data_IF_502602457405
#
_entry.id   IF_502602457405
#
_cell.length_a   1.000
_cell.length_b   1.000
_cell.length_c   1.000
_cell.angle_alpha   90.00
_cell.angle_beta   90.00
_cell.angle_gamma   90.00
#
_symmetry.space_group_name_H-M   'P 1'
#
loop_
_entity.id
_entity.type
_entity.pdbx_description
1 polymer ?
#
# COMPACT_ATOMS: atom_id res chain seq x y z
N UNK A 1 -0.02 18.66 3.33
CA UNK A 1 0.57 19.23 1.86
C UNK A 1 1.07 17.58 1.38
N UNK A 2 0.64 17.85 -0.37
CA UNK A 2 1.94 16.76 -0.75
C UNK A 2 2.97 17.54 -0.64
N UNK A 3 4.13 16.64 -0.18
CA UNK A 3 5.81 17.06 0.01
C UNK A 3 6.38 16.81 -1.98
N UNK A 4 7.20 17.97 -2.34
CA UNK A 4 7.68 17.76 -3.34
C UNK A 4 8.81 16.49 -2.97
N UNK A 5 8.91 14.89 -3.88
CA UNK A 5 10.01 14.25 -3.93
C UNK A 5 11.92 14.61 -3.64
N UNK A 6 12.34 14.45 -2.57
CA UNK A 6 13.56 15.12 -2.44
C UNK A 6 14.32 14.73 -3.06
N UNK A 7 14.00 13.60 -4.18
CA UNK A 7 14.76 12.59 -5.27
C UNK A 7 14.58 13.27 -6.97
N UNK A 8 13.52 13.72 -7.32
CA UNK A 8 12.71 13.70 -8.52
C UNK A 8 12.26 15.01 -8.58
N UNK A 9 12.08 16.07 -7.66
CA UNK A 9 11.57 17.19 -7.47
C UNK A 9 10.18 17.36 -8.16
N UNK A 10 9.42 15.87 -8.02
CA UNK A 10 8.11 15.81 -8.55
C UNK A 10 7.02 15.89 -7.05
N UNK A 11 5.82 16.34 -7.38
CA UNK A 11 4.65 16.00 -6.13
C UNK A 11 4.78 14.60 -5.98
N UNK A 12 4.18 13.84 -4.67
CA UNK A 12 4.04 13.06 -3.87
C UNK A 12 2.50 12.52 -3.69
N UNK A 13 2.58 11.30 -4.39
CA UNK A 13 1.00 11.17 -5.10
C UNK A 13 0.48 9.80 -4.85
N UNK A 14 1.50 8.73 -4.63
CA UNK A 14 1.18 7.35 -4.45
C UNK A 14 1.32 7.10 -2.95
N UNK A 15 0.67 6.59 -2.20
CA UNK A 15 0.85 5.58 -1.30
C UNK A 15 1.64 4.20 -0.67
N UNK A 16 2.53 4.34 0.00
CA UNK A 16 3.19 3.56 0.39
C UNK A 16 3.48 3.05 1.77
N UNK A 17 3.98 2.30 2.30
CA UNK A 17 4.40 2.25 3.77
C UNK A 17 5.78 3.45 3.78
N UNK A 18 6.13 3.33 4.80
CA UNK A 18 7.61 4.25 5.17
C UNK A 18 8.73 3.56 4.85
N UNK A 19 8.55 2.09 4.89
CA UNK A 19 9.51 1.56 4.53
C UNK A 19 9.86 1.35 3.08
N UNK A 20 8.78 0.64 2.17
CA UNK A 20 8.65 1.34 0.89
C UNK A 20 9.73 2.71 0.82
N UNK A 21 8.83 3.33 1.02
CA UNK A 21 9.31 4.98 0.70
C UNK A 21 11.05 5.12 1.04
N UNK A 22 11.63 4.61 2.39
CA UNK A 22 13.01 4.01 2.29
C UNK A 22 14.18 3.50 2.16
N UNK A 23 13.29 2.15 0.86
CA UNK A 23 13.91 1.38 0.39
C UNK A 23 14.19 1.85 -1.24
N UNK A 24 13.14 2.22 -1.52
CA UNK A 24 12.94 3.20 -3.11
C UNK A 24 13.83 4.58 -3.03
N UNK A 25 13.95 5.24 -1.88
CA UNK A 25 15.12 6.45 -2.09
C UNK A 25 16.53 6.05 -1.92
N UNK A 26 16.68 5.29 -1.00
CA UNK A 26 17.97 4.77 -0.98
C UNK A 26 18.73 3.59 -1.98
N UNK A 27 17.77 3.43 -3.19
CA UNK A 27 17.89 2.70 -4.27
C UNK A 27 18.48 1.61 -4.05
N UNK A 28 17.91 0.59 -3.00
CA UNK A 28 18.34 -0.65 -2.97
C UNK A 28 17.76 -1.63 -3.76
N UNK A 29 18.40 -2.45 -4.36
CA UNK A 29 18.14 -3.71 -4.72
C UNK A 29 16.80 -4.54 -4.53
N UNK A 30 14.97 -3.50 -5.44
CA UNK A 30 14.31 -4.39 -4.86
C UNK A 30 14.47 -6.42 -5.11
N UNK A 31 15.01 -7.00 -5.28
CA UNK A 31 15.11 -7.96 -5.61
C UNK A 31 15.57 -8.70 -4.26
N UNK A 32 15.77 -7.74 -3.10
CA UNK A 32 16.32 -8.44 -1.32
C UNK A 32 14.86 -7.96 -0.58
N UNK A 33 13.85 -7.89 -1.38
CA UNK A 33 13.20 -7.48 -0.43
C UNK A 33 11.50 -8.06 -0.86
N UNK A 34 10.75 -8.28 0.06
CA UNK A 34 9.15 -9.00 -0.13
C UNK A 34 8.07 -8.09 -0.36
N UNK A 35 7.67 -7.41 -1.35
CA UNK A 35 6.59 -6.32 -0.88
C UNK A 35 5.06 -7.37 -0.93
N UNK A 36 4.00 -6.67 -0.82
CA UNK A 36 3.02 -6.71 -0.69
C UNK A 36 1.64 -5.77 -1.62
N UNK A 37 1.18 -6.01 -2.30
CA UNK A 37 0.19 -4.95 -2.90
C UNK A 37 -1.52 -5.35 -2.08
N UNK A 38 -1.56 -4.07 -0.97
CA UNK A 38 -2.88 -4.12 -0.71
C UNK A 38 -3.85 -3.48 -1.07
N UNK A 39 -4.99 -3.35 -1.27
CA UNK A 39 -6.26 -3.53 -1.76
C UNK A 39 -7.01 -3.41 -0.60
N UNK A 40 -7.43 -1.89 -0.65
CA UNK A 40 -8.81 -1.61 0.00
C UNK A 40 -10.06 -1.32 -0.94
N UNK A 41 -10.70 -1.56 -0.64
CA UNK A 41 -12.08 -1.60 -1.40
C UNK A 41 -13.27 -1.28 -0.50
N UNK A 42 -13.64 0.03 -1.22
CA UNK A 42 -14.94 1.12 -0.42
C UNK A 42 -16.60 0.62 -0.99
N UNK A 43 -17.05 0.24 0.04
CA UNK A 43 -18.60 -0.01 -0.08
C UNK A 43 -19.43 0.50 0.37
N UNK A 44 -20.43 0.92 -0.77
CA UNK A 44 -21.61 1.76 -0.22
C UNK A 44 -23.00 1.50 -0.78
N UNK A 45 -23.77 0.76 -0.11
CA UNK A 45 -25.00 0.00 0.09
C UNK A 45 -24.79 -1.34 -0.91
N UNK A 46 -23.96 -2.21 -0.17
CA UNK A 46 -23.47 -3.04 -0.58
C UNK A 46 -22.77 -3.24 -1.92
N UNK A 47 -22.34 -2.12 -2.76
CA UNK A 47 -21.94 -2.15 -3.81
C UNK A 47 -20.17 -1.33 -3.89
N UNK A 48 -19.66 -2.05 -4.54
CA UNK A 48 -18.32 -1.47 -5.07
C UNK A 48 -18.16 -0.29 -5.47
N UNK A 49 -17.75 0.74 -4.64
CA UNK A 49 -17.47 2.37 -5.44
C UNK A 49 -15.89 2.54 -5.57
N UNK A 50 -14.95 1.65 -5.16
CA UNK A 50 -13.87 2.38 -5.76
C UNK A 50 -12.44 1.44 -5.03
N UNK A 51 -11.38 1.44 -5.34
CA UNK A 51 -10.51 0.55 -4.39
C UNK A 51 -9.36 1.62 -4.66
N UNK A 52 -8.65 1.40 -3.26
CA UNK A 52 -7.12 2.17 -3.10
C UNK A 52 -6.02 1.12 -3.02
N UNK A 53 -4.94 1.15 -3.73
CA UNK A 53 -3.90 0.37 -3.62
C UNK A 53 -2.73 1.10 -2.87
N UNK A 54 -2.12 0.50 -1.55
CA UNK A 54 -1.18 0.33 -0.76
C UNK A 54 -0.53 -0.86 -1.49
N UNK A 55 1.24 -0.15 -1.18
CA UNK A 55 2.38 -1.23 -1.04
C UNK A 55 3.27 -1.19 0.11
N UNK A 56 2.97 -2.12 0.70
CA UNK A 56 3.76 -2.57 2.35
C UNK A 56 4.87 -3.56 1.59
N UNK A 57 6.01 -3.47 2.58
CA UNK A 57 6.57 -4.29 2.60
C UNK A 57 6.69 -5.39 3.58
N UNK A 58 6.86 -6.72 3.26
CA UNK A 58 6.56 -7.51 4.31
C UNK A 58 6.63 -7.65 6.18
N UNK A 59 7.37 -7.00 5.87
CA UNK A 59 7.53 -6.60 8.06
C UNK A 59 6.10 -6.09 8.21
N UNK A 60 6.08 -4.67 7.45
CA UNK A 60 4.87 -4.01 7.66
C UNK A 60 3.60 -4.86 7.92
N UNK A 61 3.24 -5.98 7.08
CA UNK A 61 1.91 -6.50 6.48
C UNK A 61 2.01 -7.54 7.96
N UNK A 62 3.37 -7.82 8.49
CA UNK A 62 3.32 -8.78 9.84
C UNK A 62 3.22 -8.00 10.75
N UNK A 63 3.30 -6.69 11.06
CA UNK A 63 2.98 -5.59 11.70
C UNK A 63 1.36 -5.69 11.68
N UNK A 64 0.56 -5.41 10.68
CA UNK A 64 -0.51 -5.45 10.60
C UNK A 64 -1.33 -6.83 10.93
N UNK A 65 -0.46 -8.14 11.25
CA UNK A 65 -1.09 -9.04 11.88
C UNK A 65 -1.66 -9.63 10.77
N UNK A 66 -1.52 -9.49 9.50
CA UNK A 66 -1.95 -10.18 8.19
C UNK A 66 -0.96 -11.38 7.65
N UNK A 67 -1.19 -12.17 7.47
CA UNK A 67 -0.35 -13.45 6.77
C UNK A 67 -0.09 -12.87 5.59
N UNK A 68 1.15 -13.04 5.26
CA UNK A 68 1.78 -12.06 4.40
C UNK A 68 1.42 -13.20 3.00
N UNK A 69 1.21 -12.20 1.71
CA UNK A 69 0.47 -12.59 0.65
C UNK A 69 1.55 -11.22 -0.39
N UNK A 70 1.10 -11.45 -1.71
CA UNK A 70 1.91 -10.68 -2.49
C UNK A 70 0.62 -9.39 -2.75
N UNK A 71 -0.16 -10.11 -3.13
CA UNK A 71 -1.73 -9.66 -2.80
C UNK A 71 -2.78 -9.46 -1.98
N UNK A 72 -3.19 -8.45 -1.40
CA UNK A 72 -3.58 -8.81 0.26
C UNK A 72 -5.08 -7.61 -0.33
N UNK A 73 -6.53 -8.31 0.09
CA UNK A 73 -7.80 -7.85 -0.09
C UNK A 73 -8.42 -7.12 1.26
N UNK A 74 -8.68 -5.64 1.36
CA UNK A 74 -9.77 -5.38 3.03
C UNK A 74 -10.62 -4.83 2.35
N UNK A 75 -11.56 -4.82 3.23
CA UNK A 75 -12.85 -4.13 2.78
C UNK A 75 -13.69 -3.21 3.84
N UNK A 76 -13.00 -1.72 3.14
CA UNK A 76 -13.64 -0.99 3.99
C UNK A 76 -14.85 -0.53 4.27
N UNK A 77 -15.63 -0.60 5.25
CA UNK A 77 -17.14 -0.53 5.63
C UNK A 77 -18.01 -1.60 5.27
N UNK A 78 -17.81 -2.76 5.34
CA UNK A 78 -18.83 -3.77 4.64
C UNK A 78 -19.31 -4.32 6.24
N UNK A 79 -20.07 -3.75 6.39
CA UNK A 79 -21.04 -4.01 7.53
C UNK A 79 -22.42 -5.22 7.15
N UNK A 80 -22.62 -5.65 6.31
CA UNK A 80 -22.68 -6.94 5.40
C UNK A 80 -22.05 -8.16 5.53
N UNK A 81 -20.97 -8.13 5.58
CA UNK A 81 -19.80 -8.81 5.79
C UNK A 81 -18.89 -8.54 7.24
N UNK A 82 -19.65 -8.04 7.86
CA UNK A 82 -19.06 -8.10 9.39
C UNK A 82 -17.26 -7.92 9.43
N UNK A 83 -16.49 -7.18 8.69
CA UNK A 83 -15.30 -7.10 8.35
C UNK A 83 -14.40 -5.98 9.44
N UNK A 84 -15.49 -5.79 10.64
CA UNK A 84 -14.65 -5.00 11.88
C UNK A 84 -13.15 -5.16 11.97
N UNK A 85 -12.52 -6.69 11.64
CA UNK A 85 -10.86 -6.93 11.67
C UNK A 85 -10.34 -5.54 10.24
N UNK A 86 -10.99 -5.97 9.36
CA UNK A 86 -10.33 -5.24 8.17
C UNK A 86 -10.75 -3.91 8.55
N UNK A 87 -11.13 -3.18 9.19
CA UNK A 87 -11.33 -1.81 9.19
C UNK A 87 -10.39 -1.60 10.57
N UNK A 88 -10.01 -2.29 10.89
CA UNK A 88 -8.88 -1.76 12.27
C UNK A 88 -7.38 -2.14 11.61
N UNK A 89 -7.75 -2.63 10.40
CA UNK A 89 -6.10 -3.21 10.25
C UNK A 89 -5.87 -1.81 9.12
N UNK A 90 -6.97 -1.45 8.46
CA UNK A 90 -7.02 -0.13 7.52
C UNK A 90 -6.47 1.26 8.65
N UNK A 91 -6.78 1.33 9.47
CA UNK A 91 -6.50 2.08 10.66
C UNK A 91 -5.34 2.05 10.83
N UNK A 92 -4.71 0.93 11.47
CA UNK A 92 -3.29 0.68 11.76
C UNK A 92 -2.09 1.03 10.31
N UNK A 93 -2.80 0.75 9.32
CA UNK A 93 -2.08 0.76 8.31
C UNK A 93 -1.73 2.00 8.19
N UNK A 94 -3.04 3.19 7.77
CA UNK A 94 -2.35 4.63 7.87
C UNK A 94 -1.47 5.48 8.84
N UNK A 95 -1.17 4.51 9.69
CA UNK A 95 0.11 5.22 10.65
C UNK A 95 1.60 4.73 10.21
N UNK A 96 1.48 3.31 9.03
CA UNK A 96 2.69 3.42 8.87
C UNK A 96 3.04 3.82 7.12
N UNK A 97 1.81 4.53 6.55
CA UNK A 97 2.07 5.49 5.31
C UNK A 97 2.84 6.27 5.14
N UNK A 98 3.13 6.50 4.05
CA UNK A 98 3.94 7.87 3.22
C UNK A 98 3.47 7.82 1.96
N UNK A 99 3.97 8.86 1.05
CA UNK A 99 3.69 9.12 -0.16
C UNK A 99 5.09 8.84 -1.11
N UNK A 100 4.74 8.90 -1.94
CA UNK A 100 6.26 9.11 -2.95
C UNK A 100 5.55 9.76 -4.32
N UNK A 101 6.40 10.27 -5.13
CA UNK A 101 6.45 10.65 -6.74
C UNK A 101 5.89 9.10 -7.51
N UNK A 102 5.74 9.49 -8.78
CA UNK A 102 5.45 8.18 -9.91
C UNK A 102 6.86 7.66 -10.48
N UNK A 103 7.79 8.79 -10.56
CA UNK A 103 9.23 8.09 -10.67
C UNK A 103 10.17 7.11 -9.27
N UNK A 104 10.05 7.64 -8.49
CA UNK A 104 10.19 6.65 -6.67
C UNK A 104 9.52 5.28 -7.31
N UNK A 105 8.07 5.38 -7.46
CA UNK A 105 7.50 3.93 -7.69
C UNK A 105 7.69 3.20 -8.73
N UNK A 106 7.61 3.85 -9.71
CA UNK A 106 7.63 2.94 -11.16
C UNK A 106 8.54 1.72 -11.03
N UNK A 107 9.73 1.49 -10.49
CA UNK A 107 10.56 -0.08 -10.62
C UNK A 107 9.53 -1.30 -9.92
N UNK A 108 9.29 -1.09 -8.63
CA UNK A 108 8.09 -1.43 -7.96
C UNK A 108 6.53 -1.88 -9.08
N UNK A 109 6.42 -0.96 -9.46
CA UNK A 109 5.34 -0.70 -10.81
C UNK A 109 5.24 -1.94 -11.32
N UNK A 110 6.66 -1.56 -12.21
CA UNK A 110 7.42 -2.54 -13.20
C UNK A 110 7.50 -3.99 -12.98
N UNK A 111 7.41 -4.37 -11.48
CA UNK A 111 7.65 -5.79 -10.97
C UNK A 111 7.01 -7.14 -11.22
N UNK A 112 5.94 -6.68 -11.79
CA UNK A 112 4.63 -7.65 -12.53
C UNK A 112 3.86 -8.11 -11.13
N UNK A 113 3.77 -7.49 -9.84
CA UNK A 113 2.82 -7.59 -8.87
C UNK A 113 1.56 -6.89 -9.21
N UNK A 114 0.81 -7.24 -10.53
CA UNK A 114 -0.24 -6.44 -10.80
C UNK A 114 -1.22 -7.45 -11.59
N UNK A 115 -0.56 -8.30 -12.42
CA UNK A 115 -1.88 -9.27 -13.10
C UNK A 115 -1.61 -10.46 -12.41
N UNK A 116 -2.90 -11.04 -11.89
CA UNK A 116 -3.08 -12.07 -11.80
C UNK A 116 -4.93 -11.62 -11.69
#
# INVERSE_FOLDING_TARGET
MPGLCPIHNEPEYTNVSRKVREILHENKPLSQYSFCRLTVHKWEDGVETGAHHYFLEKEDVLTLRLPFDTVIHLNDRDIERKSLNDRFVIQKMRLFLSTVCLQCIAPLKASNLWDH
#
